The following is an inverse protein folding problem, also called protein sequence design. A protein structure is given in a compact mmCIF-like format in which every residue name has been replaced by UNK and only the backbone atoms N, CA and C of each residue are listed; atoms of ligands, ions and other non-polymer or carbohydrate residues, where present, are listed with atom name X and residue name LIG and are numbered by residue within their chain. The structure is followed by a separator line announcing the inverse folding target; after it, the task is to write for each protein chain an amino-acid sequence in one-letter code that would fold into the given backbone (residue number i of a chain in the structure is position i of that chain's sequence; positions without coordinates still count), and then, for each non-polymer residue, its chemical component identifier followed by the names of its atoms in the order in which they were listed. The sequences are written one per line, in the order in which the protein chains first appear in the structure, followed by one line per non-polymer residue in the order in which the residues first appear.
data_IF_742792621089
#
_entry.id   IF_742792621089
#
_cell.length_a   1.000
_cell.length_b   1.000
_cell.length_c   1.000
_cell.angle_alpha   90.00
_cell.angle_beta   90.00
_cell.angle_gamma   90.00
#
_symmetry.space_group_name_H-M   'P 1'
#
loop_
_entity.id
_entity.type
_entity.pdbx_description
1 polymer ?
#
# COMPACT_ATOMS: atom_id res chain seq x y z
N UNK A 1 24.77 1.13 -18.99
CA UNK A 1 23.82 1.16 -17.71
C UNK A 1 24.27 0.19 -16.89
N UNK A 2 25.35 -0.28 -16.52
CA UNK A 2 25.73 -1.13 -15.83
C UNK A 2 25.95 -1.29 -14.45
N UNK A 3 26.18 -0.12 -14.37
CA UNK A 3 26.78 1.13 -12.83
C UNK A 3 25.90 1.65 -12.42
N UNK A 4 24.73 1.77 -13.24
CA UNK A 4 23.60 2.70 -12.70
C UNK A 4 22.69 2.12 -11.45
N UNK A 5 22.98 2.71 -10.08
CA UNK A 5 22.44 2.21 -8.82
C UNK A 5 21.05 3.25 -8.79
N UNK A 6 20.61 3.92 -9.10
CA UNK A 6 20.03 4.84 -8.58
C UNK A 6 19.35 5.66 -10.29
N UNK A 7 17.89 5.40 -10.12
CA UNK A 7 17.24 6.09 -11.50
C UNK A 7 16.28 7.06 -11.08
N UNK A 8 16.13 8.29 -10.96
CA UNK A 8 15.29 9.19 -10.92
C UNK A 8 14.67 10.08 -12.26
N UNK A 9 13.68 9.95 -11.90
CA UNK A 9 12.84 10.58 -13.23
C UNK A 9 11.47 11.25 -12.77
N UNK A 10 11.46 11.34 -11.91
CA UNK A 10 10.62 12.37 -10.81
C UNK A 10 10.28 13.73 -11.21
N UNK A 11 8.96 14.05 -10.91
CA UNK A 11 8.53 15.46 -11.07
C UNK A 11 9.42 15.97 -13.15
N UNK A 12 8.81 15.09 -13.91
CA UNK A 12 8.70 15.57 -14.95
C UNK A 12 7.58 15.40 -15.93
N UNK A 13 7.80 15.09 -17.61
CA UNK A 13 6.46 15.35 -18.00
C UNK A 13 6.44 13.72 -18.98
N UNK A 14 6.99 13.20 -18.81
CA UNK A 14 7.03 11.78 -19.03
C UNK A 14 5.84 11.28 -19.49
N UNK A 15 5.23 10.69 -20.59
CA UNK A 15 4.36 10.05 -21.50
C UNK A 15 4.85 8.84 -21.47
N UNK A 16 3.25 7.79 -22.03
CA UNK A 16 3.56 6.09 -22.81
C UNK A 16 3.55 6.34 -21.56
N UNK A 17 4.04 4.02 -21.89
CA UNK A 17 4.37 3.22 -20.62
C UNK A 17 5.50 3.32 -20.07
N UNK A 18 5.67 2.37 -18.83
CA UNK A 18 6.88 2.44 -18.62
C UNK A 18 7.60 0.92 -19.40
N UNK A 19 9.33 1.28 -19.34
CA UNK A 19 9.21 0.67 -20.55
C UNK A 19 9.44 -0.70 -19.13
N UNK A 20 9.45 -2.09 -20.22
CA UNK A 20 9.77 -3.69 -19.67
C UNK A 20 11.31 -3.84 -19.29
N UNK A 21 12.09 -3.13 -20.14
CA UNK A 21 13.42 -2.97 -20.30
C UNK A 21 13.68 -2.35 -18.71
N UNK A 22 13.19 -1.65 -18.57
CA UNK A 22 13.84 -1.17 -16.94
C UNK A 22 13.97 -2.45 -16.17
N UNK A 23 13.26 -3.87 -16.10
CA UNK A 23 13.44 -4.87 -15.00
C UNK A 23 14.73 -5.46 -15.51
N UNK A 24 15.58 -4.82 -16.31
CA UNK A 24 17.10 -5.39 -16.95
C UNK A 24 18.41 -4.54 -16.35
N UNK A 25 17.58 -3.09 -15.80
CA UNK A 25 18.83 -3.09 -14.92
C UNK A 25 18.84 -3.49 -13.14
N UNK A 26 20.03 -3.17 -13.00
CA UNK A 26 20.41 -3.25 -11.11
C UNK A 26 20.69 -2.11 -10.34
N UNK A 27 19.49 -1.97 -10.11
CA UNK A 27 19.43 -0.81 -9.25
C UNK A 27 18.59 -0.83 -7.84
N UNK A 28 18.98 0.13 -7.29
CA UNK A 28 18.32 0.23 -5.50
C UNK A 28 16.98 0.61 -5.20
N UNK A 29 17.13 2.18 -6.48
CA UNK A 29 15.99 2.93 -6.32
C UNK A 29 15.41 3.27 -7.54
N UNK A 30 14.18 3.23 -8.05
CA UNK A 30 13.53 3.66 -9.07
C UNK A 30 12.29 4.71 -8.43
N UNK A 31 12.77 5.94 -9.62
CA UNK A 31 11.55 7.04 -8.60
C UNK A 31 11.21 7.52 -10.18
N UNK A 32 9.81 7.30 -10.69
CA UNK A 32 9.08 7.48 -11.31
C UNK A 32 7.64 8.76 -11.51
N UNK A 33 7.92 9.06 -10.07
CA UNK A 33 6.80 9.93 -9.30
C UNK A 33 6.74 11.27 -9.87
N UNK A 34 5.07 12.00 -10.01
CA UNK A 34 4.89 12.92 -10.80
C UNK A 34 5.22 13.03 -12.41
N UNK A 35 4.68 12.12 -13.35
CA UNK A 35 4.81 12.12 -14.34
C UNK A 35 3.69 12.15 -14.83
N UNK A 36 3.13 11.48 -16.16
CA UNK A 36 1.77 11.33 -17.33
C UNK A 36 1.92 9.79 -17.52
N UNK A 37 2.47 9.26 -16.95
CA UNK A 37 2.74 7.58 -17.63
C UNK A 37 1.42 6.70 -17.37
N UNK A 38 1.16 5.89 -18.41
CA UNK A 38 0.10 5.48 -18.42
C UNK A 38 0.20 4.06 -18.09
N UNK A 39 -0.42 3.16 -18.83
CA UNK A 39 -0.80 1.47 -18.65
C UNK A 39 -0.44 0.66 -17.85
N UNK A 40 -0.19 -0.17 -17.57
CA UNK A 40 0.09 -1.32 -16.72
C UNK A 40 1.74 -0.79 -15.86
N UNK A 41 1.49 -1.31 -14.43
CA UNK A 41 2.99 -1.97 -14.24
C UNK A 41 3.38 -2.84 -14.61
N UNK A 42 4.89 -2.91 -15.76
CA UNK A 42 5.40 -4.04 -16.01
C UNK A 42 6.14 -5.16 -15.11
N UNK A 43 5.77 -6.38 -15.40
CA UNK A 43 5.86 -7.55 -14.68
C UNK A 43 7.11 -7.48 -14.46
N UNK A 44 8.06 -7.53 -15.36
CA UNK A 44 9.63 -7.43 -15.39
C UNK A 44 10.13 -6.67 -14.36
N UNK A 45 9.76 -5.67 -13.78
CA UNK A 45 10.04 -4.72 -12.77
C UNK A 45 10.16 -5.41 -11.51
N UNK A 46 9.61 -7.02 -11.38
CA UNK A 46 9.71 -7.72 -9.91
C UNK A 46 11.45 -8.55 -10.87
N UNK A 47 11.59 -8.26 -11.84
CA UNK A 47 13.36 -8.90 -11.90
C UNK A 47 14.26 -7.98 -10.71
N UNK A 48 13.88 -6.31 -10.59
CA UNK A 48 14.33 -5.85 -10.11
C UNK A 48 15.15 -6.25 -8.49
N UNK A 49 15.75 -7.29 -8.03
CA UNK A 49 16.14 -7.97 -7.03
C UNK A 49 16.80 -7.32 -6.17
N UNK A 50 17.34 -6.45 -6.18
CA UNK A 50 18.12 -5.73 -5.90
C UNK A 50 17.40 -4.07 -5.44
N UNK A 51 16.25 -4.17 -5.74
CA UNK A 51 15.07 -2.87 -5.34
C UNK A 51 15.10 -2.42 -4.02
N UNK A 52 15.32 -1.19 -3.47
CA UNK A 52 15.05 -1.24 -2.05
C UNK A 52 13.49 0.24 -2.20
N UNK A 53 13.44 0.89 -3.06
CA UNK A 53 12.65 1.50 -3.22
C UNK A 53 11.92 1.79 -4.33
N UNK A 54 10.55 2.10 -4.77
CA UNK A 54 9.79 1.63 -6.37
C UNK A 54 8.64 2.80 -5.89
N UNK A 55 9.19 4.16 -6.28
CA UNK A 55 8.40 4.72 -6.24
C UNK A 55 7.56 5.45 -7.72
N UNK A 56 6.43 4.89 -8.29
CA UNK A 56 5.46 5.49 -8.83
C UNK A 56 4.43 6.12 -8.84
N UNK A 57 4.36 7.08 -7.62
CA UNK A 57 3.24 8.11 -7.07
C UNK A 57 2.44 8.94 -8.24
N UNK A 58 1.63 9.53 -8.09
CA UNK A 58 1.11 10.75 -9.06
C UNK A 58 1.42 10.38 -10.61
N UNK A 59 0.55 9.16 -11.06
CA UNK A 59 0.96 8.96 -12.61
C UNK A 59 -0.76 8.66 -13.02
N UNK A 60 -0.58 7.97 -14.24
CA UNK A 60 -1.97 7.79 -14.58
C UNK A 60 -2.03 6.21 -14.96
N UNK A 61 -1.11 5.55 -14.08
CA UNK A 61 -1.05 4.01 -14.22
C UNK A 61 -2.28 3.25 -14.00
N UNK A 62 -2.92 2.12 -14.56
CA UNK A 62 -3.61 1.59 -14.51
C UNK A 62 -3.57 -0.26 -14.20
N UNK A 63 -4.62 -1.04 -14.60
CA UNK A 63 -4.24 -2.27 -14.00
C UNK A 63 -4.23 -3.19 -12.87
N UNK A 64 -3.62 -4.00 -12.50
CA UNK A 64 -3.80 -4.73 -10.96
C UNK A 64 -1.85 -4.76 -10.75
N UNK A 65 -1.59 -4.40 -9.55
CA UNK A 65 -0.25 -4.80 -8.95
C UNK A 65 0.22 -6.19 -9.27
N UNK A 66 1.47 -5.86 -9.95
CA UNK A 66 1.41 -7.23 -10.55
C UNK A 66 2.20 -8.03 -9.74
N UNK A 67 1.85 -9.42 -9.66
CA UNK A 67 2.33 -10.16 -8.69
C UNK A 67 3.91 -10.67 -8.75
N UNK A 68 4.59 -10.50 -9.56
CA UNK A 68 6.18 -10.23 -10.04
C UNK A 68 6.83 -9.87 -8.68
N UNK A 69 6.06 -8.82 -8.47
CA UNK A 69 6.87 -7.39 -7.34
C UNK A 69 6.98 -8.51 -6.35
N UNK A 70 6.44 -9.36 -5.49
CA UNK A 70 6.50 -10.24 -4.76
C UNK A 70 8.33 -10.76 -4.73
N UNK A 71 8.74 -10.60 -5.92
CA UNK A 71 10.30 -11.44 -5.81
C UNK A 71 11.20 -10.38 -5.33
N UNK A 72 10.69 -9.00 -5.01
CA UNK A 72 11.62 -7.82 -4.70
C UNK A 72 11.96 -7.88 -3.11
N UNK A 73 12.74 -8.84 -2.65
CA UNK A 73 12.70 -9.52 -1.20
C UNK A 73 13.51 -7.97 -0.10
N UNK A 74 14.17 -7.13 -1.27
CA UNK A 74 14.65 -6.13 -0.19
C UNK A 74 14.03 -4.98 -0.41
N UNK A 75 12.63 -5.35 -0.77
CA UNK A 75 11.84 -3.66 -1.10
C UNK A 75 11.71 -3.26 0.72
N UNK A 76 11.78 -2.08 0.65
CA UNK A 76 11.66 -1.56 2.14
C UNK A 76 10.02 -0.68 2.08
N UNK A 77 10.20 -0.02 0.74
CA UNK A 77 9.54 1.70 0.76
C UNK A 77 8.76 0.85 -1.24
N UNK A 78 7.34 0.92 -1.04
CA UNK A 78 6.32 0.85 -2.33
C UNK A 78 5.05 1.82 -2.35
N UNK A 79 5.24 2.43 -2.76
CA UNK A 79 5.21 4.31 -3.25
C UNK A 79 4.03 3.81 -4.72
N UNK A 80 2.84 3.55 -4.53
CA UNK A 80 2.09 3.45 -5.74
C UNK A 80 1.14 4.66 -5.89
N UNK A 81 0.52 5.03 -4.54
CA UNK A 81 -0.85 6.02 -4.40
C UNK A 81 -0.56 7.13 -5.64
N UNK A 82 -1.77 7.90 -5.76
CA UNK A 82 -2.10 9.06 -7.06
C UNK A 82 -2.28 8.06 -8.38
N UNK A 83 -2.74 6.76 -8.60
CA UNK A 83 -3.07 6.24 -9.95
C UNK A 83 -4.33 5.31 -9.90
N UNK A 84 -4.32 4.89 -11.28
CA UNK A 84 -5.47 4.38 -11.90
C UNK A 84 -5.54 3.00 -11.27
N UNK A 85 -4.48 2.33 -10.30
CA UNK A 85 -4.72 0.57 -10.10
C UNK A 85 -5.80 -0.12 -9.86
N UNK A 86 -6.28 -0.63 -10.63
CA UNK A 86 -7.57 -1.89 -10.13
C UNK A 86 -7.17 -3.21 -9.37
N UNK A 87 -8.29 -3.88 -9.01
CA UNK A 87 -8.00 -5.23 -8.36
C UNK A 87 -8.19 -5.73 -7.16
N UNK A 88 -7.41 -6.47 -6.44
CA UNK A 88 -7.20 -7.14 -5.06
C UNK A 88 -5.80 -6.57 -4.69
N UNK A 89 -5.63 -6.53 -3.28
CA UNK A 89 -4.29 -6.64 -3.38
C UNK A 89 -3.65 -7.90 -3.14
N UNK A 90 -2.98 -8.17 -3.91
CA UNK A 90 -1.91 -8.98 -4.29
C UNK A 90 -1.60 -10.32 -2.60
N UNK A 91 -2.11 -11.33 -2.17
CA UNK A 91 -1.63 -12.28 -1.27
C UNK A 91 -0.23 -11.97 -1.36
N UNK A 92 0.56 -12.03 -2.25
CA UNK A 92 2.10 -12.21 -2.28
C UNK A 92 2.73 -11.21 -1.78
N UNK A 93 2.03 -10.10 -0.70
CA UNK A 93 2.75 -9.21 0.28
C UNK A 93 3.52 -10.00 1.20
N UNK A 94 3.34 -11.63 1.48
CA UNK A 94 4.23 -11.93 2.37
C UNK A 94 5.58 -12.60 1.22
N UNK A 95 5.88 -11.63 0.33
CA UNK A 95 6.78 -11.75 0.15
C UNK A 95 7.78 -10.55 0.26
N UNK A 96 7.38 -9.80 0.96
CA UNK A 96 7.88 -8.46 0.83
C UNK A 96 8.70 -8.63 2.45
N UNK A 97 9.48 -9.16 3.11
CA UNK A 97 9.79 -9.33 4.86
C UNK A 97 10.09 -8.12 5.17
N UNK A 98 10.86 -7.51 4.00
CA UNK A 98 11.96 -6.17 5.11
C UNK A 98 11.06 -4.80 4.90
N UNK A 99 9.73 -5.00 3.98
CA UNK A 99 8.71 -3.38 4.05
C UNK A 99 8.55 -2.99 4.94
N UNK A 100 8.59 -1.64 5.04
CA UNK A 100 8.74 -0.79 5.71
C UNK A 100 7.28 -0.14 5.65
N UNK A 101 7.46 0.80 4.58
CA UNK A 101 6.38 1.28 3.90
C UNK A 101 5.68 1.39 3.05
N UNK A 102 4.29 0.99 2.72
CA UNK A 102 3.30 0.40 1.94
C UNK A 102 2.09 1.85 1.59
N UNK A 103 2.35 2.30 0.71
CA UNK A 103 1.04 3.31 0.56
C UNK A 103 0.99 3.11 -0.97
N UNK A 104 -0.42 2.77 -1.28
CA UNK A 104 -1.19 2.61 -2.32
C UNK A 104 -2.59 3.36 -2.08
N UNK A 105 -2.35 4.27 -1.47
CA UNK A 105 -3.63 5.53 -1.19
C UNK A 105 -4.44 5.68 -2.76
N UNK A 106 -5.29 6.01 -2.79
CA UNK A 106 -5.91 7.19 -4.32
C UNK A 106 -5.69 6.57 -5.38
N UNK A 107 -6.01 5.21 -5.35
CA UNK A 107 -6.81 4.28 -6.62
C UNK A 107 -8.28 3.49 -6.35
N UNK A 108 -7.84 2.25 -7.21
CA UNK A 108 -9.32 2.12 -7.64
C UNK A 108 -9.65 0.35 -6.90
N UNK A 109 -8.21 0.17 -6.06
CA UNK A 109 -8.25 -1.15 -5.33
C UNK A 109 -9.65 -1.60 -5.12
N UNK A 110 -9.66 -3.15 -4.76
CA UNK A 110 -11.50 -3.59 -4.48
C UNK A 110 -10.92 -4.82 -3.61
N UNK A 111 -12.13 -5.65 -2.63
CA UNK A 111 -11.45 -6.69 -1.85
C UNK A 111 -11.22 -6.32 -0.33
N UNK A 112 -11.03 -7.52 0.11
CA UNK A 112 -10.31 -7.80 1.76
C UNK A 112 -8.88 -7.01 1.63
N UNK A 113 -8.78 -6.74 2.99
CA UNK A 113 -7.41 -6.37 3.86
C UNK A 113 -6.70 -7.67 3.70
N UNK A 114 -5.69 -8.39 2.78
CA UNK A 114 -5.17 -9.69 3.59
C UNK A 114 -4.38 -9.36 5.27
N UNK A 115 -4.92 -10.56 5.58
CA UNK A 115 -4.15 -10.77 7.18
C UNK A 115 -2.86 -10.97 7.05
N UNK A 116 -2.20 -10.85 5.88
CA UNK A 116 -0.61 -11.45 6.49
C UNK A 116 -0.05 -10.41 6.59
N UNK A 117 -0.60 -9.52 6.13
CA UNK A 117 -0.01 -7.39 6.17
C UNK A 117 0.09 -7.28 7.66
N UNK A 118 -0.75 -7.71 8.41
CA UNK A 118 -0.47 -7.91 9.86
C UNK A 118 0.53 -8.73 10.44
N UNK A 119 0.86 -9.14 9.49
CA UNK A 119 2.04 -10.84 10.19
C UNK A 119 3.78 -9.75 9.33
N UNK A 120 3.34 -8.75 8.78
CA UNK A 120 4.86 -8.14 8.51
C UNK A 120 5.78 -7.35 9.87
N UNK A 121 6.76 -7.94 10.37
CA UNK A 121 7.24 -7.37 11.04
C UNK A 121 8.12 -6.00 11.20
N UNK A 122 8.27 -5.74 10.04
CA UNK A 122 8.95 -4.75 9.57
C UNK A 122 8.10 -3.20 9.09
N UNK A 123 6.81 -3.51 8.89
CA UNK A 123 5.83 -3.06 8.43
C UNK A 123 5.49 -1.69 9.51
N UNK A 124 5.62 -0.09 9.04
CA UNK A 124 5.86 0.51 10.30
C UNK A 124 4.76 1.40 9.55
N UNK A 125 4.41 1.82 8.21
CA UNK A 125 3.04 3.14 7.63
C UNK A 125 2.48 1.78 6.74
N UNK A 126 1.44 1.49 6.68
CA UNK A 126 0.14 1.39 5.91
C UNK A 126 -0.55 2.40 5.41
N UNK A 127 -0.55 3.20 4.29
CA UNK A 127 -1.58 3.58 3.85
C UNK A 127 -2.24 3.00 2.54
N UNK A 128 -3.52 2.59 3.00
CA UNK A 128 -4.80 2.32 2.03
C UNK A 128 -6.25 2.83 1.54
N UNK A 129 -6.27 4.34 1.99
CA UNK A 129 -6.79 5.37 2.06
C UNK A 129 -7.50 5.85 0.73
N UNK A 130 -8.74 6.32 0.24
CA UNK A 130 -9.12 6.17 -1.01
C UNK A 130 -9.33 5.14 -1.78
N UNK A 131 -10.04 4.29 -1.64
CA UNK A 131 -10.22 2.78 -2.31
C UNK A 131 -11.21 2.82 -2.45
N UNK A 132 -11.70 1.34 -2.71
CA UNK A 132 -12.89 0.41 -2.46
C UNK A 132 -13.13 -1.05 -2.02
N UNK A 133 -11.87 -0.96 -0.79
CA UNK A 133 -11.96 -2.05 0.02
C UNK A 133 -12.70 -2.14 0.87
N UNK A 134 -13.14 -3.65 1.46
CA UNK A 134 -14.62 -3.81 1.30
C UNK A 134 -13.88 -4.71 2.93
N UNK A 135 -14.89 -5.33 3.69
CA UNK A 135 -14.76 -6.40 4.70
C UNK A 135 -14.00 -5.95 5.94
N UNK A 136 -13.98 -6.51 6.82
CA UNK A 136 -13.55 -6.25 8.11
C UNK A 136 -11.80 -5.65 8.41
N UNK A 137 -11.57 -5.07 8.90
CA UNK A 137 -10.13 -4.62 9.43
C UNK A 137 -9.87 -5.97 9.92
N UNK A 138 -8.35 -6.85 9.41
CA UNK A 138 -7.73 -7.57 10.14
C UNK A 138 -7.21 -7.43 11.08
N UNK A 139 -7.46 -8.54 12.38
CA UNK A 139 -7.43 -8.33 13.63
C UNK A 139 -5.44 -8.36 14.22
N UNK A 140 -4.57 -8.66 13.22
CA UNK A 140 -3.43 -9.23 13.34
C UNK A 140 -3.04 -7.84 12.91
N UNK A 141 -3.19 -7.03 12.35
CA UNK A 141 -3.21 -5.36 11.82
C UNK A 141 -3.26 -4.61 13.03
N UNK A 142 -4.52 -4.31 13.28
CA UNK A 142 -4.72 -3.68 14.89
C UNK A 142 -3.67 -4.42 15.78
N UNK A 143 -2.81 -5.62 15.87
CA UNK A 143 -2.06 -6.03 17.04
C UNK A 143 -0.99 -5.61 16.64
N UNK A 144 -0.22 -5.55 15.37
CA UNK A 144 1.07 -5.34 15.06
C UNK A 144 1.73 -4.05 15.58
N UNK A 145 2.51 -4.49 16.53
CA UNK A 145 3.30 -3.01 17.56
C UNK A 145 4.13 -2.68 16.73
N UNK A 146 4.75 -3.13 15.64
CA UNK A 146 5.86 -2.44 14.90
C UNK A 146 4.78 -1.23 13.98
N UNK A 147 3.92 -1.40 13.68
CA UNK A 147 2.76 -0.42 12.62
C UNK A 147 2.74 1.05 13.96
N UNK A 148 3.16 2.06 13.04
CA UNK A 148 2.65 3.18 13.76
C UNK A 148 2.07 4.38 13.11
N UNK A 149 1.89 4.00 11.61
CA UNK A 149 0.47 4.68 11.23
C UNK A 149 -0.30 3.60 9.92
N UNK A 150 -1.62 3.90 10.29
CA UNK A 150 -2.64 3.09 9.37
C UNK A 150 -3.49 3.89 9.12
N UNK A 151 -3.53 4.32 7.94
CA UNK A 151 -4.73 4.91 7.12
C UNK A 151 -5.78 4.01 6.22
N UNK A 152 -6.86 4.18 6.57
CA UNK A 152 -7.72 2.85 6.03
C UNK A 152 -9.13 4.14 5.37
N UNK A 153 -8.84 5.22 5.78
CA UNK A 153 -10.36 6.25 5.19
C UNK A 153 -10.69 6.48 4.04
N UNK A 154 -12.02 6.29 3.44
CA UNK A 154 -12.47 6.37 2.66
C UNK A 154 -12.03 5.40 2.17
N UNK A 155 -13.13 4.51 2.33
CA UNK A 155 -13.41 3.15 1.71
C UNK A 155 -14.64 2.29 1.69
N UNK A 156 -14.90 1.31 1.64
CA UNK A 156 -15.97 0.25 1.97
C UNK A 156 -15.90 -0.59 3.04
N UNK A 157 -15.26 -0.74 3.93
CA UNK A 157 -14.54 -1.45 4.98
C UNK A 157 -15.66 -1.25 6.10
N UNK A 158 -16.09 -2.27 6.63
CA UNK A 158 -17.29 -2.60 7.66
C UNK A 158 -17.17 -3.75 8.89
N UNK A 159 -18.14 -3.94 9.66
CA UNK A 159 -17.50 -4.45 10.87
C UNK A 159 -17.68 -3.84 12.00
N UNK A 160 -16.76 -4.21 13.05
CA UNK A 160 -16.54 -3.46 14.82
C UNK A 160 -15.14 -3.71 14.68
N UNK A 161 -14.61 -2.41 15.55
CA UNK A 161 -13.55 -2.27 15.68
C UNK A 161 -13.37 -2.51 17.04
N UNK A 162 -12.12 -3.78 16.89
CA UNK A 162 -12.47 -4.57 18.52
C UNK A 162 -11.09 -3.75 19.60
N UNK A 163 -11.34 -3.76 20.71
CA UNK A 163 -11.21 -3.24 21.63
C UNK A 163 -9.55 -3.41 22.05
N UNK A 164 -9.32 -4.95 21.20
CA UNK A 164 -7.80 -4.96 21.65
C UNK A 164 -7.09 -3.79 20.46
N UNK A 165 -7.36 -2.64 20.27
CA UNK A 165 -6.50 -2.02 19.45
C UNK A 165 -6.23 -0.69 20.53
N UNK A 166 -6.95 -1.01 21.94
CA UNK A 166 -6.79 -0.37 22.81
C UNK A 166 -5.83 -0.93 23.71
N UNK A 167 -5.02 -2.13 23.89
CA UNK A 167 -4.48 -2.74 24.52
C UNK A 167 -2.88 -2.94 23.62
N UNK A 168 -2.34 -2.22 23.14
CA UNK A 168 -0.88 -1.82 22.22
C UNK A 168 -0.44 -1.41 23.48
N UNK A 169 1.13 -2.00 23.29
CA UNK A 169 2.07 -0.80 24.24
C UNK A 169 2.48 0.20 23.36
N UNK A 170 2.61 0.08 22.10
CA UNK A 170 3.01 1.17 21.31
C UNK A 170 1.89 1.38 20.18
N UNK A 171 1.61 3.47 20.85
CA UNK A 171 0.17 4.05 20.02
C UNK A 171 0.73 3.67 18.43
N UNK A 172 -0.70 3.64 17.76
CA UNK A 172 -0.85 3.86 16.17
C UNK A 172 -1.39 4.80 16.05
N UNK A 173 -1.10 5.14 15.50
CA UNK A 173 -2.12 6.81 14.51
C UNK A 173 -3.17 5.84 13.84
N UNK A 174 -4.20 5.94 13.84
CA UNK A 174 -5.23 5.54 13.06
C UNK A 174 -6.35 6.34 12.55
N UNK A 175 -6.44 6.42 11.00
CA UNK A 175 -7.32 7.28 10.59
C UNK A 175 -8.46 5.96 9.31
N UNK A 176 -9.76 5.89 10.07
CA UNK A 176 -10.43 5.15 9.33
C UNK A 176 -12.28 6.06 9.09
N UNK A 177 -12.28 7.06 9.08
CA UNK A 177 -13.33 7.51 8.70
C UNK A 177 -14.37 7.48 7.28
N UNK A 178 -15.17 7.96 7.37
CA UNK A 178 -15.74 7.23 5.79
C UNK A 178 -15.78 6.06 5.31
N UNK A 179 -15.95 5.24 6.06
CA UNK A 179 -15.98 3.50 5.97
C UNK A 179 -17.44 3.24 6.77
N UNK A 180 -18.04 1.95 6.68
CA UNK A 180 -19.09 1.17 7.20
C UNK A 180 -19.19 0.67 8.88
N UNK A 181 -18.14 1.37 9.41
CA UNK A 181 -17.99 0.58 11.00
C UNK A 181 -19.11 1.10 11.82
N UNK A 182 -19.24 -0.22 12.31
CA UNK A 182 -20.42 -0.17 13.37
C UNK A 182 -20.38 0.29 14.84
N UNK A 183 -21.04 0.23 15.93
CA UNK A 183 -20.57 0.34 17.11
C UNK A 183 -20.45 -1.09 17.87
N UNK A 184 -19.89 -1.23 18.98
CA UNK A 184 -19.58 -0.08 19.86
C UNK A 184 -17.79 0.29 19.16
N UNK A 185 -17.67 1.62 19.37
CA UNK A 185 -16.68 1.85 19.15
C UNK A 185 -15.43 1.94 20.37
N UNK A 186 -14.31 1.15 20.30
CA UNK A 186 -12.76 0.99 21.39
C UNK A 186 -12.69 2.85 22.06
N UNK A 187 -12.86 2.71 23.12
CA UNK A 187 -13.02 3.95 23.92
C UNK A 187 -11.66 5.16 24.02
N UNK A 188 -10.21 3.90 23.52
CA UNK A 188 -9.15 4.62 23.19
C UNK A 188 -8.99 5.66 22.08
N UNK A 189 -10.50 5.57 21.00
CA UNK A 189 -10.19 6.16 19.58
C UNK A 189 -11.19 6.97 19.75
N UNK A 190 -10.51 8.15 19.90
CA UNK A 190 -10.94 9.33 20.11
C UNK A 190 -11.99 10.35 19.42
N UNK A 191 -11.45 10.35 17.90
CA UNK A 191 -11.88 10.51 16.39
C UNK A 191 -12.13 9.18 15.57
N UNK A 192 -13.73 9.06 15.51
CA UNK A 192 -14.07 7.78 14.37
C UNK A 192 -14.52 8.18 13.35
N UNK A 193 -14.94 9.43 12.92
CA UNK A 193 -15.37 9.83 12.14
C UNK A 193 -16.59 9.97 11.49
N UNK A 194 -17.23 10.39 10.43
CA UNK A 194 -18.39 9.94 9.47
C UNK A 194 -17.87 8.37 9.27
N UNK A 195 -18.91 7.35 9.93
CA UNK A 195 -19.59 6.32 9.55
C UNK A 195 -20.65 5.81 8.89
N UNK A 196 -20.96 5.14 7.86
CA UNK A 196 -21.91 4.49 7.61
C UNK A 196 -22.68 3.12 7.80
N UNK A 197 -23.07 2.70 8.93
CA UNK A 197 -23.27 1.39 9.56
C UNK A 197 -24.47 1.03 8.78
N UNK A 198 -24.07 -0.16 8.17
CA UNK A 198 -25.10 -0.68 7.18
C UNK A 198 -26.07 -1.43 8.44
N UNK A 199 -27.60 -1.56 7.87
CA UNK A 199 -28.02 -2.29 8.72
C UNK A 199 -27.86 -3.83 7.98
#
# INVERSE_FOLDING_TARGET
LERLQYLNLAQNQLTGHIPSELGKLNIYRLNLEFNQLTGNIPEELGSLTELVHLNLESNQLRGKIPVSLSKLKRLKKLELQNNQLIGKLPEIISGWKVLEELNLSNNKLTGLIPEILGRQDSLKVLNLSFNYLDGDIPINLLQNENLELLYLHVNNLQGIIPETVCWRENPIKLLFYSNGFCPPYPECIKYIGKQICGN
#
